data_IF_969715848357
#
_entry.id   IF_969715848357
#
_cell.length_a   1.000
_cell.length_b   1.000
_cell.length_c   1.000
_cell.angle_alpha   90.00
_cell.angle_beta   90.00
_cell.angle_gamma   90.00
#
_symmetry.space_group_name_H-M   'P 1'
#
loop_
_entity.id
_entity.type
_entity.pdbx_description
1 polymer ?
#
# COMPACT_ATOMS: atom_id res chain seq x y z
N UNK A 1 2.31 -0.38 17.39
CA UNK A 1 1.46 -0.23 16.03
C UNK A 1 0.46 0.30 15.84
N UNK A 2 -0.05 0.57 14.42
CA UNK A 2 -0.96 1.61 13.77
C UNK A 2 -1.09 0.99 12.56
N UNK A 3 -2.88 0.23 12.53
CA UNK A 3 -3.25 -0.06 11.03
C UNK A 3 -3.92 0.41 10.26
N UNK A 4 -4.14 0.77 9.16
CA UNK A 4 -5.04 1.22 8.34
C UNK A 4 -5.04 0.72 6.81
N UNK A 5 -5.98 0.76 6.03
CA UNK A 5 -6.26 0.84 4.92
C UNK A 5 -6.89 1.40 3.79
N UNK A 6 -6.94 1.88 2.76
CA UNK A 6 -7.60 2.96 1.90
C UNK A 6 -8.07 2.42 0.29
N UNK A 7 -9.60 1.96 0.01
CA UNK A 7 -9.54 1.89 -1.44
C UNK A 7 -9.59 3.36 -2.43
N UNK A 8 -8.92 3.71 -2.73
CA UNK A 8 -9.57 4.77 -3.74
C UNK A 8 -9.63 3.75 -5.48
N UNK A 9 -10.61 4.54 -6.19
CA UNK A 9 -10.67 4.19 -7.87
C UNK A 9 -11.01 5.11 -8.62
N UNK A 10 -9.83 5.02 -10.17
CA UNK A 10 -10.02 6.62 -10.54
C UNK A 10 -9.79 5.46 -12.15
N UNK A 11 -10.04 6.31 -13.22
CA UNK A 11 -10.36 6.53 -14.99
C UNK A 11 -11.03 4.53 -14.97
N UNK A 12 -10.64 3.88 -16.01
CA UNK A 12 -11.01 2.72 -16.54
C UNK A 12 -11.21 1.67 -15.67
N UNK A 13 -12.24 0.91 -15.93
CA UNK A 13 -12.68 0.08 -14.79
C UNK A 13 -11.67 -1.19 -14.61
N UNK A 14 -12.10 -1.27 -13.50
CA UNK A 14 -10.66 -2.48 -12.46
C UNK A 14 -9.19 -1.42 -12.36
N UNK A 15 -9.48 -0.29 -12.26
CA UNK A 15 -8.17 0.75 -12.09
C UNK A 15 -8.50 0.93 -10.50
N UNK A 16 -8.09 0.14 -10.09
CA UNK A 16 -8.01 0.62 -8.46
C UNK A 16 -6.62 0.44 -7.63
N UNK A 17 -6.62 0.96 -6.15
CA UNK A 17 -5.40 1.15 -5.28
C UNK A 17 -6.36 0.86 -4.02
N UNK A 18 -5.34 -0.15 -3.22
CA UNK A 18 -5.77 -1.08 -2.01
C UNK A 18 -4.62 -1.20 -1.13
N UNK A 19 -4.27 0.03 -0.88
CA UNK A 19 -3.00 -0.29 0.35
C UNK A 19 -3.46 -0.70 1.62
N UNK A 20 -2.95 -1.52 1.99
CA UNK A 20 -2.78 -1.81 3.72
C UNK A 20 -1.95 -1.55 4.18
N UNK A 21 -1.92 -0.58 5.57
CA UNK A 21 -0.71 0.08 5.97
C UNK A 21 -0.31 -0.71 7.46
N UNK A 22 0.96 -1.15 8.09
CA UNK A 22 1.30 -0.94 9.13
C UNK A 22 2.48 -0.39 9.73
N UNK A 23 2.11 0.51 10.98
CA UNK A 23 2.92 1.77 11.30
C UNK A 23 3.41 1.19 12.57
N UNK A 24 4.95 1.25 12.49
CA UNK A 24 5.46 1.12 14.07
C UNK A 24 6.91 1.87 14.66
N UNK A 25 7.04 1.46 15.62
CA UNK A 25 8.43 2.14 15.70
C UNK A 25 9.31 0.89 15.09
N UNK A 26 10.30 1.62 15.12
CA UNK A 26 11.73 0.48 14.76
C UNK A 26 12.90 -0.06 15.45
N UNK A 27 12.33 1.11 16.72
CA UNK A 27 13.04 0.40 18.08
C UNK A 27 12.28 -0.41 18.51
N UNK A 28 11.93 -2.44 18.27
CA UNK A 28 10.66 -2.70 19.16
C UNK A 28 10.64 -4.02 18.63
N UNK A 29 9.26 -4.54 18.74
CA UNK A 29 8.86 -5.75 17.92
C UNK A 29 8.50 -5.48 16.43
N UNK A 30 8.05 -4.31 16.24
CA UNK A 30 7.59 -3.73 14.74
C UNK A 30 9.20 -3.57 13.85
N UNK A 31 10.12 -3.12 14.39
CA UNK A 31 11.46 -3.02 13.83
C UNK A 31 12.09 -4.77 13.79
N UNK A 32 12.08 -5.34 14.63
CA UNK A 32 12.41 -6.63 14.35
C UNK A 32 11.61 -7.40 12.98
N UNK A 33 10.35 -7.50 13.11
CA UNK A 33 9.57 -7.81 11.67
C UNK A 33 9.76 -7.33 10.95
N UNK A 34 9.59 -5.69 10.89
CA UNK A 34 10.30 -5.01 9.37
C UNK A 34 11.77 -5.59 8.76
N UNK A 35 12.38 -5.71 10.00
CA UNK A 35 14.10 -6.33 9.25
C UNK A 35 14.45 -7.89 9.16
N UNK A 36 12.99 -8.80 9.60
CA UNK A 36 13.22 -10.22 8.97
C UNK A 36 12.53 -10.29 7.54
N UNK A 37 11.28 -9.28 7.40
CA UNK A 37 10.81 -9.00 6.26
C UNK A 37 11.36 -8.68 4.95
N UNK A 38 12.78 -7.80 4.65
CA UNK A 38 13.87 -7.83 4.04
C UNK A 38 14.52 -8.66 3.86
N UNK A 39 14.76 -8.96 4.95
CA UNK A 39 16.03 -10.65 4.53
C UNK A 39 15.26 -11.48 3.79
N UNK A 40 13.95 -11.71 4.52
CA UNK A 40 12.81 -12.72 4.10
C UNK A 40 12.43 -13.28 2.65
N UNK A 41 13.34 -13.51 1.26
CA UNK A 41 12.90 -13.64 0.26
C UNK A 41 12.05 -14.76 -0.27
N UNK A 42 10.89 -14.15 -1.09
CA UNK A 42 9.44 -15.48 -1.21
C UNK A 42 9.43 -15.15 -2.64
N UNK A 43 9.52 -16.46 -3.47
CA UNK A 43 9.48 -16.23 -4.91
C UNK A 43 8.27 -15.57 -5.24
N UNK A 44 8.08 -14.82 -5.65
CA UNK A 44 6.99 -14.15 -6.53
C UNK A 44 6.03 -13.17 -5.59
N UNK A 45 6.50 -12.89 -4.49
CA UNK A 45 6.27 -12.14 -3.66
C UNK A 45 7.29 -11.29 -2.88
N UNK A 46 8.02 -10.14 -4.15
CA UNK A 46 9.01 -9.84 -3.77
C UNK A 46 8.69 -8.04 -2.50
N UNK A 47 10.08 -7.81 -2.25
CA UNK A 47 9.57 -7.14 -0.95
C UNK A 47 10.68 -5.76 -1.20
N UNK A 48 10.08 -4.99 -1.69
CA UNK A 48 11.27 -3.45 -1.69
C UNK A 48 11.27 -2.01 -0.65
N UNK A 49 12.13 -1.61 -0.61
CA UNK A 49 12.24 -0.23 0.32
C UNK A 49 11.64 0.23 -0.60
N UNK A 50 10.92 1.19 -0.27
CA UNK A 50 10.09 2.29 -0.88
C UNK A 50 11.43 3.70 -1.35
N UNK A 51 11.39 3.78 -2.41
CA UNK A 51 12.44 5.08 -3.03
C UNK A 51 11.84 6.31 -3.57
N UNK A 52 12.58 7.64 -3.26
CA UNK A 52 11.91 8.67 -4.12
C UNK A 52 12.50 8.88 -5.22
N UNK A 53 13.63 7.99 -5.00
CA UNK A 53 14.93 8.08 -6.71
C UNK A 53 16.16 7.23 -6.34
N UNK A 54 16.77 6.63 -7.19
CA UNK A 54 18.00 5.58 -7.09
C UNK A 54 19.20 5.87 -5.62
N UNK A 55 19.64 7.07 -4.85
CA UNK A 55 20.01 6.85 -4.22
C UNK A 55 19.52 7.36 -3.02
N UNK A 56 17.55 7.93 -2.73
CA UNK A 56 17.15 8.60 -1.93
C UNK A 56 15.74 7.86 -1.43
N UNK A 57 16.19 6.53 -0.44
CA UNK A 57 14.94 6.18 0.45
C UNK A 57 13.89 7.33 1.01
N UNK A 58 12.77 6.79 0.70
CA UNK A 58 11.64 7.95 1.48
C UNK A 58 11.54 7.33 3.21
N UNK A 59 11.30 8.56 3.61
CA UNK A 59 11.13 8.35 4.92
C UNK A 59 9.91 8.84 5.63
N UNK A 60 9.20 8.23 6.55
CA UNK A 60 10.00 7.18 7.76
C UNK A 60 9.69 5.99 6.68
N UNK A 61 10.75 5.05 7.15
CA UNK A 61 11.60 4.12 6.09
C UNK A 61 10.32 2.84 5.50
N UNK A 62 10.03 2.88 4.44
CA UNK A 62 8.81 2.16 3.84
C UNK A 62 9.22 0.94 3.24
N UNK A 63 8.59 -0.20 2.95
CA UNK A 63 8.62 -1.74 2.90
C UNK A 63 7.39 -1.82 2.33
N UNK A 64 7.71 -2.03 0.73
CA UNK A 64 6.06 -2.32 0.30
C UNK A 64 6.64 -3.83 0.20
N UNK A 65 5.26 -4.45 -0.10
CA UNK A 65 5.22 -5.94 -0.10
C UNK A 65 3.66 -6.21 -1.11
N UNK A 66 4.11 -7.02 -1.95
CA UNK A 66 3.10 -7.15 -3.11
C UNK A 66 2.56 -8.20 -2.68
N UNK A 67 0.99 -8.36 -2.68
CA UNK A 67 -0.20 -9.17 -2.44
C UNK A 67 -0.14 -10.01 -3.48
N UNK A 68 -0.24 -9.91 -4.53
CA UNK A 68 -0.42 -10.77 -6.06
C UNK A 68 1.16 -11.30 -6.39
N UNK A 69 1.00 -12.51 -6.65
CA UNK A 69 2.42 -13.20 -6.89
C UNK A 69 2.59 -12.61 -8.19
N UNK A 70 3.80 -12.09 -8.35
CA UNK A 70 4.72 -11.06 -9.60
C UNK A 70 4.62 -12.82 -10.45
N UNK A 71 4.20 -12.11 -11.74
CA UNK A 71 4.80 -13.36 -12.71
C UNK A 71 5.65 -13.13 -14.20
N UNK A 72 5.40 -11.59 -14.03
CA UNK A 72 6.17 -11.18 -15.57
C UNK A 72 7.24 -9.97 -15.43
N UNK A 73 7.67 -9.98 -16.87
CA UNK A 73 8.06 -8.29 -16.29
C UNK A 73 7.96 -7.44 -16.28
N UNK A 74 6.56 -7.17 -17.19
CA UNK A 74 5.99 -6.20 -17.26
C UNK A 74 4.98 -5.58 -16.32
N UNK A 75 3.85 -6.63 -15.27
CA UNK A 75 3.76 -6.52 -14.11
C UNK A 75 5.29 -6.11 -12.94
N UNK A 76 6.21 -6.22 -13.06
CA UNK A 76 7.06 -6.46 -12.43
C UNK A 76 7.48 -4.50 -12.59
N UNK A 77 7.61 -4.06 -13.37
CA UNK A 77 8.59 -2.47 -13.86
C UNK A 77 6.90 -1.63 -13.50
N UNK A 78 5.88 -2.44 -13.99
CA UNK A 78 4.81 -1.78 -13.55
C UNK A 78 4.93 -1.38 -11.97
N UNK A 79 4.93 -2.61 -11.17
CA UNK A 79 4.77 -2.64 -9.62
C UNK A 79 6.28 -1.88 -9.01
N UNK A 80 6.86 -2.30 -9.07
CA UNK A 80 8.08 -1.40 -8.81
C UNK A 80 8.59 0.15 -9.38
N UNK A 81 8.42 0.21 -10.45
CA UNK A 81 8.44 1.78 -11.36
C UNK A 81 6.80 2.41 -10.64
N UNK A 82 5.73 2.53 -11.51
CA UNK A 82 4.67 3.72 -11.25
C UNK A 82 4.64 3.16 -9.79
N UNK A 83 4.20 2.34 -9.27
CA UNK A 83 3.40 1.97 -7.74
C UNK A 83 4.15 2.48 -6.86
N UNK A 84 5.58 1.93 -6.82
CA UNK A 84 6.19 2.17 -5.78
C UNK A 84 6.60 3.75 -5.37
N UNK A 85 6.92 4.45 -6.96
CA UNK A 85 7.02 5.93 -6.46
C UNK A 85 5.65 6.55 -6.40
N UNK A 86 4.84 5.50 -7.02
CA UNK A 86 3.26 6.51 -5.97
C UNK A 86 3.35 6.77 -4.30
N UNK A 87 3.84 4.87 -3.79
CA UNK A 87 3.81 4.91 -2.14
C UNK A 87 4.79 5.90 -1.84
N UNK A 88 5.96 5.82 -2.46
CA UNK A 88 6.87 6.91 -1.61
C UNK A 88 6.06 8.37 -1.82
N UNK A 89 5.51 9.03 -2.66
CA UNK A 89 5.54 10.07 -2.31
C UNK A 89 3.86 10.39 -1.82
N UNK A 90 3.18 9.10 -1.63
CA UNK A 90 1.87 9.11 -0.68
C UNK A 90 2.16 8.69 0.89
N UNK A 91 3.28 8.29 1.23
CA UNK A 91 4.66 8.63 2.57
C UNK A 91 4.67 9.90 2.99
N UNK A 92 5.40 10.54 1.87
CA UNK A 92 5.92 12.49 2.03
C UNK A 92 4.57 12.91 2.09
N UNK A 93 3.36 12.96 1.61
CA UNK A 93 2.22 13.69 1.70
C UNK A 93 1.61 13.61 3.19
N UNK A 94 1.77 12.25 3.62
CA UNK A 94 1.46 12.13 4.97
C UNK A 94 2.25 12.66 6.15
N UNK A 95 3.39 12.87 5.88
CA UNK A 95 4.40 13.90 6.38
C UNK A 95 4.13 15.12 6.34
N UNK A 96 4.13 15.28 5.13
CA UNK A 96 3.55 17.02 4.73
C UNK A 96 2.06 17.44 5.30
N UNK A 97 1.15 16.73 5.27
CA UNK A 97 0.17 16.88 5.87
C UNK A 97 0.12 16.67 7.28
N UNK A 98 0.86 16.74 7.91
CA UNK A 98 1.82 16.46 9.12
C UNK A 98 0.05 14.81 9.84
N UNK A 99 0.24 14.23 9.01
CA UNK A 99 -0.46 12.69 9.99
C UNK A 99 0.79 11.90 10.14
N UNK A 100 1.92 12.19 9.91
CA UNK A 100 3.14 11.35 11.02
C UNK A 100 3.62 12.70 11.05
N UNK A 101 4.12 13.24 12.33
CA UNK A 101 4.94 14.05 12.94
C UNK A 101 6.57 14.01 12.47
N UNK A 102 6.88 15.19 11.72
CA UNK A 102 7.76 15.03 11.27
C UNK A 102 9.22 14.64 11.90
N UNK A 103 8.94 14.81 13.20
CA UNK A 103 10.40 14.73 14.19
C UNK A 103 10.26 13.12 14.52
N UNK A 104 9.44 12.41 14.10
CA UNK A 104 9.27 10.73 14.12
C UNK A 104 9.60 10.32 13.11
N UNK A 105 9.58 10.97 11.62
CA UNK A 105 9.95 10.12 10.15
C UNK A 105 11.37 9.64 10.80
N UNK A 106 12.19 9.23 11.36
CA UNK A 106 13.43 8.67 11.87
C UNK A 106 13.02 7.06 12.50
N UNK A 107 12.02 7.44 13.11
CA UNK A 107 12.31 6.56 14.31
C UNK A 107 10.82 5.53 13.93
N UNK A 108 9.87 5.87 12.67
CA UNK A 108 8.74 5.47 12.41
C UNK A 108 9.43 3.95 11.16
N UNK A 109 8.72 2.89 11.14
CA UNK A 109 8.51 2.48 9.91
C UNK A 109 7.07 2.16 8.89
N UNK A 110 6.84 1.87 8.31
CA UNK A 110 5.56 1.67 7.49
C UNK A 110 5.69 0.13 6.87
N UNK A 111 4.80 -0.63 6.75
CA UNK A 111 5.06 -1.64 5.84
C UNK A 111 3.75 -1.56 4.72
N UNK A 112 4.13 -1.31 3.44
CA UNK A 112 3.01 -1.27 2.79
C UNK A 112 2.84 -2.24 1.75
N UNK A 113 1.00 -3.30 2.43
CA UNK A 113 0.92 -4.56 1.33
C UNK A 113 0.19 -4.16 0.54
N UNK A 114 0.54 -4.54 -1.05
CA UNK A 114 -0.21 -3.52 -2.36
C UNK A 114 -0.65 -4.50 -3.06
N UNK A 115 -2.30 -4.50 -3.82
CA UNK A 115 -2.43 -5.07 -4.41
C UNK A 115 -2.56 -4.29 -5.74
N UNK A 116 -1.73 -5.25 -7.01
CA UNK A 116 -2.14 -4.68 -7.99
C UNK A 116 -2.76 -5.41 -9.45
N UNK A 117 -3.81 -5.33 -9.41
CA UNK A 117 -4.41 -5.68 -10.78
C UNK A 117 -3.77 -6.54 -11.75
N UNK A 118 -3.27 -7.63 -11.68
CA UNK A 118 -2.35 -8.53 -12.80
C UNK A 118 -3.10 -8.03 -13.95
N UNK A 119 -4.44 -7.88 -14.41
CA UNK A 119 -4.90 -7.72 -15.75
C UNK A 119 -3.71 -6.20 -16.21
N UNK A 120 -2.84 -5.22 -15.45
CA UNK A 120 -1.82 -4.37 -15.70
C UNK A 120 -0.95 -4.48 -16.90
N UNK A 121 -0.80 -5.96 -16.74
CA UNK A 121 0.56 -5.98 -17.73
C UNK A 121 -0.01 -6.52 -19.24
N UNK A 122 -1.48 -7.08 -19.52
CA UNK A 122 -2.26 -6.97 -20.31
C UNK A 122 -2.56 -5.75 -21.01
N UNK A 123 -2.42 -4.30 -20.24
CA UNK A 123 -3.10 -3.09 -21.12
C UNK A 123 -2.25 -2.28 -21.57
N UNK A 124 -3.03 -2.61 -22.97
CA UNK A 124 -1.80 -1.64 -24.12
C UNK A 124 -2.16 -0.32 -23.52
N UNK A 125 -3.11 -0.03 -23.05
CA UNK A 125 -3.74 1.45 -22.87
C UNK A 125 -3.69 2.04 -21.20
N UNK A 126 -2.75 1.15 -20.73
CA UNK A 126 -2.50 1.76 -19.32
C UNK A 126 -2.27 3.04 -19.04
N UNK A 127 -2.71 3.61 -18.09
CA UNK A 127 -2.74 5.52 -18.15
C UNK A 127 -1.73 5.50 -16.31
N UNK A 128 -0.63 5.35 -16.58
CA UNK A 128 0.42 5.29 -16.14
C UNK A 128 0.72 6.15 -14.89
N UNK A 129 -0.04 7.79 -14.96
CA UNK A 129 -0.60 8.82 -14.65
C UNK A 129 -1.58 8.27 -13.40
N UNK A 130 -2.98 7.93 -14.24
CA UNK A 130 -3.96 7.77 -12.94
C UNK A 130 -3.37 6.50 -12.33
N UNK A 131 -2.74 5.90 -12.48
CA UNK A 131 -2.13 4.58 -11.67
C UNK A 131 -1.60 4.98 -10.95
N UNK A 132 -0.70 6.03 -10.91
CA UNK A 132 0.35 6.44 -9.81
C UNK A 132 -0.35 7.54 -8.86
N UNK A 133 -1.23 8.30 -9.71
CA UNK A 133 -2.38 9.42 -8.77
C UNK A 133 -3.70 8.30 -7.42
N UNK A 134 -3.88 7.55 -8.12
CA UNK A 134 -4.76 6.50 -7.00
C UNK A 134 -3.88 6.05 -5.75
N UNK A 135 -2.52 5.78 -6.08
CA UNK A 135 -2.19 4.47 -5.69
C UNK A 135 -1.41 5.96 -4.13
N UNK A 136 -0.79 6.66 -4.79
CA UNK A 136 -0.29 8.41 -3.95
C UNK A 136 -1.41 8.27 -2.94
N UNK A 137 -2.65 8.54 -3.49
CA UNK A 137 -3.95 9.08 -2.77
C UNK A 137 -4.70 8.10 -1.30
N UNK A 138 -4.24 7.03 -2.02
CA UNK A 138 -4.81 6.15 -1.72
C UNK A 138 -3.36 5.33 -0.15
N UNK A 139 -2.30 5.54 -0.50
CA UNK A 139 -1.17 5.70 0.77
C UNK A 139 -1.64 6.24 1.43
N UNK A 140 -1.59 7.79 0.79
CA UNK A 140 -1.84 8.99 2.35
C UNK A 140 -3.20 8.37 3.05
N UNK A 141 -4.42 8.51 2.67
CA UNK A 141 -5.68 7.67 3.27
C UNK A 141 -5.21 6.91 3.67
N UNK A 142 -4.73 5.36 3.64
CA UNK A 142 -4.33 4.83 4.58
C UNK A 142 -3.59 4.77 5.67
N UNK A 143 -2.54 5.47 5.69
CA UNK A 143 -1.65 6.14 6.77
C UNK A 143 -2.29 7.17 7.23
N UNK A 144 -2.87 8.24 7.26
CA UNK A 144 -4.21 9.04 8.22
C UNK A 144 -5.53 8.01 8.38
N UNK A 145 -5.67 7.07 8.49
CA UNK A 145 -6.58 6.35 8.47
C UNK A 145 -6.22 5.35 10.26
N UNK A 146 -4.49 5.41 9.46
CA UNK A 146 -4.11 4.30 10.61
C UNK A 146 -3.26 5.05 12.14
N UNK A 147 -3.11 6.40 11.56
CA UNK A 147 -2.06 7.32 12.65
C UNK A 147 -3.55 7.95 13.17
N UNK A 148 -4.87 8.11 12.69
CA UNK A 148 -6.05 8.64 13.44
C UNK A 148 -6.80 7.45 14.31
N UNK A 149 -6.51 6.49 13.96
CA UNK A 149 -7.20 5.02 14.39
C UNK A 149 -8.78 5.25 13.76
N UNK A 150 -8.97 5.38 12.34
CA UNK A 150 -10.16 5.66 12.12
C UNK A 150 -10.07 4.39 11.12
N UNK A 151 -11.47 3.83 11.08
CA UNK A 151 -13.04 4.24 12.19
C UNK A 151 -12.67 4.12 13.17
N UNK A 152 -13.55 4.92 14.37
CA UNK A 152 -13.16 4.40 15.63
C UNK A 152 -14.08 3.47 16.41
N UNK A 153 -13.72 2.77 17.11
CA UNK A 153 -14.52 1.33 17.22
C UNK A 153 -16.16 1.65 17.68
N UNK A 154 -16.37 2.82 18.50
CA UNK A 154 -17.85 3.79 18.54
C UNK A 154 -18.63 3.97 17.50
N UNK A 155 -17.71 4.66 16.53
CA UNK A 155 -18.63 4.81 15.03
C UNK A 155 -19.00 3.44 14.26
N UNK A 156 -18.14 2.41 14.27
CA UNK A 156 -18.06 1.19 13.85
C UNK A 156 -19.52 0.11 14.77
N UNK A 157 -19.61 0.62 15.82
CA UNK A 157 -21.05 -0.07 16.73
C UNK A 157 -22.30 0.47 16.32
N UNK A 158 -22.01 2.07 15.74
CA UNK A 158 -23.55 2.95 15.89
C UNK A 158 -23.71 2.65 14.29
N UNK A 159 -22.62 1.96 13.58
CA UNK A 159 -22.88 2.16 12.00
C UNK A 159 -23.04 0.97 10.86
N UNK A 160 -22.80 -0.02 11.62
CA UNK A 160 -22.40 -1.49 11.73
C UNK A 160 -23.50 -2.30 10.98
N UNK A 161 -24.80 -1.51 10.69
CA UNK A 161 -26.50 -2.13 10.51
C UNK A 161 -25.92 -0.95 8.99
N UNK A 162 -25.68 -0.39 8.65
CA UNK A 162 -25.96 1.04 7.79
C UNK A 162 -24.76 0.66 6.87
N UNK A 163 -23.72 -0.36 6.98
CA UNK A 163 -22.33 -0.48 6.73
C UNK A 163 -23.50 -1.50 4.89
N UNK A 164 -22.61 -1.38 4.23
CA UNK A 164 -23.18 -2.05 3.47
C UNK A 164 -21.94 -2.90 2.82
N UNK A 165 -21.75 -4.20 3.03
CA UNK A 165 -20.53 -5.16 2.56
C UNK A 165 -20.33 -4.80 1.50
N UNK A 166 -18.84 -4.94 1.11
CA UNK A 166 -18.37 -4.79 -1.10
C UNK A 166 -18.56 -6.06 -1.14
N UNK A 167 -19.04 -6.12 -2.56
CA UNK A 167 -19.07 -7.55 -2.90
C UNK A 167 -17.80 -7.30 -3.87
N UNK A 168 -16.94 -8.34 -3.68
CA UNK A 168 -15.41 -8.82 -3.88
C UNK A 168 -15.48 -9.62 -5.28
N UNK A 169 -16.68 -9.47 -5.71
CA UNK A 169 -17.12 -10.51 -7.09
C UNK A 169 -15.79 -10.41 -8.18
N UNK A 170 -15.32 -8.66 -8.21
CA UNK A 170 -14.67 -8.79 -9.07
C UNK A 170 -13.04 -8.22 -9.29
N UNK A 171 -12.93 -8.80 -7.63
CA UNK A 171 -11.29 -8.79 -6.80
C UNK A 171 -10.66 -10.49 -6.69
N UNK A 172 -12.25 -11.12 -6.81
CA UNK A 172 -11.84 -12.33 -6.41
C UNK A 172 -12.16 -13.47 -7.80
N UNK A 173 -12.34 -12.65 -8.92
CA UNK A 173 -12.62 -13.68 -10.26
C UNK A 173 -10.96 -14.16 -10.92
N UNK A 174 -10.25 -14.17 -10.29
CA UNK A 174 -9.15 -14.71 -10.63
C UNK A 174 -8.27 -15.65 -9.25
N UNK A 175 -8.58 -15.79 -7.95
CA UNK A 175 -8.18 -16.39 -6.58
C UNK A 175 -9.04 -17.68 -6.94
N UNK A 176 -9.75 -18.36 -7.97
CA UNK A 176 -10.20 -19.67 -7.19
C UNK A 176 -8.86 -20.82 -7.34
N UNK A 177 -8.05 -21.03 -6.51
CA UNK A 177 -7.19 -22.03 -6.16
C UNK A 177 -7.41 -23.05 -7.04
N UNK A 178 -7.18 -23.70 -8.08
CA UNK A 178 -6.96 -25.14 -8.16
C UNK A 178 -6.52 -25.90 -6.85
N UNK A 179 -6.86 -26.27 -6.21
CA UNK A 179 -6.33 -27.73 -5.44
C UNK A 179 -6.34 -28.74 -6.81
#
# INVERSE_FOLDING_TARGET
MRVGEALVAGGPPGTAAEPEVVIGELDGPFGTAFATLIGNQIKGHTKVLAIMNTDVMVKPATLMVSKVTVKDDKYTNILMGTVQGAIANGVLDSVKEGYIPKDRANDLGIIVSVWLNPSVSNDKNLDHKILFDIHRRATTSAIKKAMNNEPSIDWLLENQDSIVPVSYTHLRAHETLRY
#
